data_IF_376033612560
#
_entry.id   IF_376033612560
#
_cell.length_a   1.000
_cell.length_b   1.000
_cell.length_c   1.000
_cell.angle_alpha   90.00
_cell.angle_beta   90.00
_cell.angle_gamma   90.00
#
_symmetry.space_group_name_H-M   'P 1'
#
loop_
_entity.id
_entity.type
_entity.pdbx_description
1 polymer ?
#
# COMPACT_ATOMS: atom_id res chain seq x y z
N UNK A 1 -4.34 21.87 -3.02
CA UNK A 1 -5.06 21.27 -3.89
C UNK A 1 -3.87 20.05 -4.32
N UNK A 2 -4.43 19.18 -5.17
CA UNK A 2 -3.23 18.72 -5.89
C UNK A 2 -3.17 18.74 -7.68
N UNK A 3 -1.90 19.10 -8.07
CA UNK A 3 -1.36 19.78 -9.80
C UNK A 3 -1.08 18.26 -10.30
N UNK A 4 -0.25 19.30 -11.62
CA UNK A 4 0.35 18.03 -11.78
C UNK A 4 1.52 17.54 -11.87
N UNK A 5 2.52 16.65 -11.81
CA UNK A 5 3.50 15.87 -11.46
C UNK A 5 4.28 16.79 -12.00
N UNK A 6 5.02 17.27 -13.05
CA UNK A 6 5.34 18.53 -13.40
C UNK A 6 6.00 19.62 -12.17
N UNK A 7 4.93 19.95 -11.67
CA UNK A 7 4.98 21.05 -10.91
C UNK A 7 6.11 20.71 -9.46
N UNK A 8 6.44 19.81 -9.36
CA UNK A 8 7.62 19.20 -8.50
C UNK A 8 9.03 19.94 -8.39
N UNK A 9 8.94 20.03 -10.19
CA UNK A 9 10.32 20.50 -10.97
C UNK A 9 10.34 22.31 -10.14
N UNK A 10 8.84 22.63 -10.88
CA UNK A 10 8.75 24.21 -10.14
C UNK A 10 9.15 24.34 -8.99
N UNK A 11 8.30 23.29 -8.15
CA UNK A 11 8.63 23.96 -6.74
C UNK A 11 10.37 23.84 -6.33
N UNK A 12 10.95 22.83 -6.92
CA UNK A 12 12.56 22.39 -6.56
C UNK A 12 13.33 23.74 -7.14
N UNK A 13 12.85 24.12 -8.55
CA UNK A 13 13.81 25.19 -8.52
C UNK A 13 13.73 26.85 -7.87
N UNK A 14 12.58 27.13 -7.30
CA UNK A 14 12.23 28.07 -6.21
C UNK A 14 12.87 27.77 -4.92
N UNK A 15 13.40 25.95 -4.51
CA UNK A 15 14.31 25.46 -3.82
C UNK A 15 15.85 25.81 -4.23
N UNK A 16 15.91 26.48 -5.61
CA UNK A 16 17.42 26.26 -5.88
C UNK A 16 18.03 24.93 -6.56
N UNK A 17 17.11 23.99 -6.56
CA UNK A 17 17.38 22.70 -6.62
C UNK A 17 17.21 22.65 -8.18
N UNK A 18 18.36 22.82 -9.20
CA UNK A 18 17.88 22.55 -10.96
C UNK A 18 18.54 21.40 -11.17
N UNK A 19 18.99 20.98 -12.44
CA UNK A 19 19.86 20.07 -13.09
C UNK A 19 21.24 20.92 -12.72
N UNK A 20 21.05 21.98 -13.05
CA UNK A 20 22.97 22.33 -12.82
C UNK A 20 23.63 21.49 -11.05
N UNK A 21 22.48 22.07 -10.44
CA UNK A 21 22.37 21.66 -8.96
C UNK A 21 22.65 20.11 -8.45
N UNK A 22 21.79 19.66 -8.74
CA UNK A 22 21.35 18.29 -8.76
C UNK A 22 22.34 17.42 -8.94
N UNK A 23 23.51 17.61 -9.50
CA UNK A 23 24.55 16.94 -9.76
C UNK A 23 25.54 16.80 -8.55
N UNK A 24 25.66 18.37 -8.18
CA UNK A 24 26.45 18.70 -6.74
C UNK A 24 25.72 18.07 -5.78
N UNK A 25 24.35 18.12 -5.49
CA UNK A 25 23.52 17.74 -4.38
C UNK A 25 23.35 16.40 -4.18
N UNK A 26 24.02 15.52 -5.44
CA UNK A 26 23.65 13.98 -5.49
C UNK A 26 24.85 13.49 -4.88
N UNK A 27 26.19 14.09 -4.77
CA UNK A 27 27.42 13.75 -5.30
C UNK A 27 27.61 14.01 -3.22
N UNK A 28 27.01 14.95 -2.53
CA UNK A 28 26.85 15.21 -1.64
C UNK A 28 25.86 14.24 -0.33
N UNK A 29 24.96 14.30 -1.18
CA UNK A 29 24.19 12.97 -0.34
C UNK A 29 24.43 11.77 -0.54
N UNK A 30 25.26 11.43 -1.37
CA UNK A 30 26.05 9.98 -1.55
C UNK A 30 27.31 10.05 -0.56
N UNK A 31 27.91 11.08 -0.60
CA UNK A 31 29.46 10.74 0.84
C UNK A 31 28.38 11.02 1.81
N UNK A 32 27.48 11.84 2.08
CA UNK A 32 26.54 12.08 3.75
C UNK A 32 25.75 10.34 4.12
N UNK A 33 25.16 9.99 2.87
CA UNK A 33 24.73 8.34 3.04
C UNK A 33 26.04 7.64 3.62
N UNK A 34 27.36 7.27 3.02
CA UNK A 34 27.70 6.61 3.12
C UNK A 34 28.50 7.33 4.75
N UNK A 35 28.90 8.05 4.99
CA UNK A 35 29.30 8.34 6.23
C UNK A 35 28.21 8.00 7.54
N UNK A 36 27.07 7.99 7.29
CA UNK A 36 25.95 7.17 7.92
C UNK A 36 25.52 5.65 8.29
N UNK A 37 26.26 5.61 6.79
CA UNK A 37 26.14 3.53 7.22
C UNK A 37 27.78 2.83 7.26
N UNK A 38 28.99 4.00 7.44
CA UNK A 38 29.93 3.36 8.38
C UNK A 38 30.03 3.94 9.44
N UNK A 39 28.76 4.81 10.22
CA UNK A 39 29.04 4.78 11.79
C UNK A 39 27.84 4.23 12.22
N UNK A 40 27.25 3.67 11.82
CA UNK A 40 26.01 2.85 12.14
C UNK A 40 26.79 1.32 13.26
N UNK A 41 26.37 1.38 14.13
CA UNK A 41 26.87 -0.06 14.42
C UNK A 41 26.45 -0.91 14.07
N UNK A 42 27.12 -2.20 13.89
CA UNK A 42 26.71 -3.21 13.54
C UNK A 42 25.55 -3.64 14.68
N UNK A 43 24.41 -3.64 14.32
CA UNK A 43 22.88 -3.83 15.31
C UNK A 43 22.72 -5.49 14.74
N UNK A 44 22.88 -6.46 15.78
CA UNK A 44 23.25 -8.14 15.70
C UNK A 44 21.33 -8.22 15.56
N UNK A 45 21.23 -9.20 15.00
CA UNK A 45 19.77 -10.16 14.59
C UNK A 45 19.40 -10.27 15.85
N UNK A 46 18.68 -9.72 15.96
CA UNK A 46 17.50 -10.14 17.28
C UNK A 46 16.83 -9.20 18.27
N UNK A 47 15.97 -8.41 17.69
CA UNK A 47 15.74 -7.60 19.19
C UNK A 47 14.42 -6.51 18.76
N UNK A 48 12.92 -6.49 19.43
CA UNK A 48 12.13 -5.85 19.42
C UNK A 48 12.13 -4.23 19.11
N UNK A 49 12.33 -3.46 18.28
CA UNK A 49 12.45 -2.02 17.92
C UNK A 49 11.14 -1.34 18.32
N UNK A 50 11.20 -1.28 19.25
CA UNK A 50 10.34 0.07 20.40
C UNK A 50 10.50 1.22 19.10
N UNK A 51 9.80 2.12 18.96
CA UNK A 51 9.85 3.48 17.78
C UNK A 51 10.37 4.58 18.29
N UNK A 52 11.08 4.43 18.95
CA UNK A 52 11.58 5.89 20.15
C UNK A 52 13.27 6.12 19.62
N UNK A 53 14.24 4.73 18.77
CA UNK A 53 15.45 5.42 18.54
C UNK A 53 15.43 5.84 17.23
N UNK A 54 14.78 6.86 16.67
CA UNK A 54 14.98 7.81 15.59
C UNK A 54 15.88 8.93 15.41
N UNK A 55 16.98 8.11 15.67
CA UNK A 55 18.08 9.59 15.88
C UNK A 55 19.18 9.55 14.40
N UNK A 56 19.72 8.39 14.13
CA UNK A 56 20.65 8.35 13.34
C UNK A 56 20.76 7.30 11.93
N UNK A 57 19.65 6.24 12.28
CA UNK A 57 19.29 4.91 11.28
C UNK A 57 18.18 5.55 10.93
N UNK A 58 17.09 6.12 11.20
CA UNK A 58 16.37 6.74 10.79
C UNK A 58 16.66 8.52 9.73
N UNK A 59 18.07 8.88 10.12
CA UNK A 59 18.18 10.11 9.24
C UNK A 59 19.10 9.92 8.36
N UNK A 60 19.73 8.28 7.80
CA UNK A 60 20.58 7.87 6.90
C UNK A 60 19.31 7.61 6.16
N UNK A 61 18.08 6.78 6.32
CA UNK A 61 17.15 6.19 5.76
C UNK A 61 16.26 7.22 5.09
N UNK A 62 15.97 8.59 5.51
CA UNK A 62 15.43 9.40 4.77
C UNK A 62 16.56 10.37 3.86
N UNK A 63 17.79 10.44 3.78
CA UNK A 63 18.32 11.02 2.74
C UNK A 63 18.60 9.81 1.26
N UNK A 64 18.52 8.11 1.77
CA UNK A 64 18.16 7.72 0.52
C UNK A 64 16.91 7.86 -0.04
N UNK A 65 15.72 7.97 1.05
CA UNK A 65 14.66 8.19 0.17
C UNK A 65 14.45 9.71 0.03
N UNK A 66 15.05 10.95 -0.14
CA UNK A 66 15.26 11.84 -1.21
C UNK A 66 16.10 11.89 -1.97
N UNK A 67 17.28 11.18 -2.10
CA UNK A 67 18.06 10.49 -2.86
C UNK A 67 16.95 9.99 -4.12
N UNK A 68 16.74 8.84 -3.71
CA UNK A 68 15.34 8.71 -4.85
C UNK A 68 14.64 9.23 -5.38
N UNK A 69 13.70 10.49 -4.51
CA UNK A 69 13.13 11.05 -5.29
C UNK A 69 13.58 12.44 -6.08
N UNK A 70 14.92 12.49 -5.86
CA UNK A 70 15.71 13.55 -6.58
C UNK A 70 16.10 12.49 -7.95
N UNK A 71 16.58 11.62 -8.05
CA UNK A 71 16.73 10.93 -9.60
C UNK A 71 15.49 10.03 -10.11
N UNK A 72 14.44 10.18 -9.04
CA UNK A 72 12.94 10.12 -9.85
C UNK A 72 12.59 11.52 -10.97
N UNK A 73 12.98 12.34 -10.33
CA UNK A 73 12.29 13.97 -10.78
C UNK A 73 13.41 14.11 -11.77
N UNK A 74 14.56 14.33 -11.84
CA UNK A 74 15.80 14.90 -11.99
C UNK A 74 16.05 13.71 -13.56
N UNK A 75 15.46 12.78 -13.59
CA UNK A 75 15.66 11.60 -14.81
C UNK A 75 15.74 12.58 -15.95
N UNK A 76 16.62 12.39 -16.53
CA UNK A 76 17.03 13.17 -17.74
C UNK A 76 16.21 12.59 -19.05
N UNK A 77 15.11 13.74 -19.80
CA UNK A 77 14.81 13.39 -20.57
C UNK A 77 13.57 14.34 -21.39
N UNK A 78 12.95 14.84 -21.85
CA UNK A 78 11.53 15.74 -22.47
C UNK A 78 10.49 14.19 -22.14
N UNK A 79 10.70 12.87 -22.74
CA UNK A 79 9.43 11.82 -22.37
C UNK A 79 9.83 11.68 -20.63
N UNK A 80 10.37 12.03 -19.95
CA UNK A 80 10.36 11.92 -18.52
C UNK A 80 9.39 13.37 -18.33
N UNK A 81 9.60 14.24 -18.28
CA UNK A 81 8.53 15.44 -18.05
C UNK A 81 6.93 14.87 -18.10
N UNK A 82 6.70 14.67 -19.22
CA UNK A 82 5.46 13.92 -19.96
C UNK A 82 4.98 12.61 -19.09
N UNK A 83 5.50 11.99 -18.99
CA UNK A 83 5.48 11.02 -17.61
C UNK A 83 5.13 11.56 -16.48
N UNK A 84 5.84 12.50 -15.93
CA UNK A 84 5.34 13.04 -14.78
C UNK A 84 3.66 13.63 -14.19
N UNK A 85 3.54 14.02 -15.96
CA UNK A 85 2.27 15.00 -15.72
C UNK A 85 1.64 13.74 -15.94
N UNK A 86 1.62 12.78 -16.49
CA UNK A 86 0.94 11.69 -16.99
C UNK A 86 0.72 10.81 -15.47
N UNK A 87 1.42 10.33 -15.23
CA UNK A 87 1.22 9.29 -13.75
C UNK A 87 1.48 9.63 -12.34
N UNK A 88 2.18 10.72 -11.91
CA UNK A 88 2.20 11.32 -11.02
C UNK A 88 1.44 12.86 -10.49
N UNK A 89 1.23 12.57 -9.26
CA UNK A 89 0.55 14.21 -8.63
C UNK A 89 1.10 14.70 -7.54
N UNK A 90 1.24 16.23 -7.79
CA UNK A 90 2.55 16.84 -6.67
C UNK A 90 1.19 17.34 -5.78
N UNK A 91 1.58 17.27 -4.40
CA UNK A 91 0.60 18.07 -3.78
C UNK A 91 1.63 18.70 -2.30
N UNK A 92 1.44 19.74 -2.28
CA UNK A 92 1.40 20.77 -0.34
C UNK A 92 0.80 20.60 0.24
N UNK A 93 1.00 20.15 1.68
CA UNK A 93 -0.03 20.01 2.57
C UNK A 93 0.15 20.70 3.11
N UNK A 94 -0.42 22.03 4.25
CA UNK A 94 -0.25 22.64 5.42
C UNK A 94 -1.18 22.16 6.06
N UNK A 95 -0.47 21.88 7.21
CA UNK A 95 -1.77 20.95 8.69
C UNK A 95 -0.98 20.21 9.73
N UNK A 96 -1.73 20.28 10.81
CA UNK A 96 -1.59 19.47 11.73
C UNK A 96 -1.55 18.14 11.40
N UNK A 97 0.08 17.79 11.57
CA UNK A 97 0.49 16.01 11.24
C UNK A 97 -0.46 15.35 12.42
N UNK A 98 -0.93 14.22 11.58
CA UNK A 98 -2.19 13.44 13.03
C UNK A 98 -1.02 12.68 13.34
N UNK A 99 0.42 12.84 13.22
CA UNK A 99 1.35 11.97 13.72
C UNK A 99 1.71 13.24 15.05
N UNK A 100 1.90 14.29 14.78
CA UNK A 100 2.18 15.38 15.84
C UNK A 100 1.33 15.54 16.90
N UNK A 101 -0.15 15.55 16.29
CA UNK A 101 -0.90 15.18 17.34
C UNK A 101 -0.64 13.76 18.64
N UNK A 102 -0.21 12.71 18.43
CA UNK A 102 0.19 12.03 19.26
C UNK A 102 1.79 11.86 19.87
N UNK A 103 2.54 13.25 19.81
CA UNK A 103 3.38 13.85 20.48
C UNK A 103 2.93 14.51 21.70
N UNK A 104 3.51 13.81 22.80
CA UNK A 104 3.34 14.73 23.79
C UNK A 104 3.52 15.93 24.93
N UNK A 105 4.85 16.42 24.00
CA UNK A 105 5.26 17.42 24.18
C UNK A 105 5.15 18.37 23.19
N UNK A 106 4.67 19.93 24.25
CA UNK A 106 3.70 20.68 23.73
C UNK A 106 4.78 21.79 22.70
N UNK A 107 5.96 21.92 22.58
CA UNK A 107 6.70 22.29 21.96
C UNK A 107 7.37 21.95 20.57
N UNK A 108 7.29 20.57 20.48
CA UNK A 108 6.88 19.69 19.44
C UNK A 108 5.52 20.30 18.14
N UNK A 109 4.17 20.44 19.04
CA UNK A 109 3.25 20.56 18.53
C UNK A 109 3.34 22.01 17.87
N UNK A 110 3.56 23.04 18.66
CA UNK A 110 3.77 24.52 17.99
C UNK A 110 4.98 24.24 16.94
N UNK A 111 5.69 23.45 16.09
CA UNK A 111 6.44 23.50 15.38
C UNK A 111 5.86 23.09 14.52
N UNK A 112 5.14 21.68 14.98
CA UNK A 112 4.17 20.89 13.63
C UNK A 112 3.18 21.95 13.45
N UNK A 113 2.49 22.53 13.54
CA UNK A 113 1.86 23.70 12.74
C UNK A 113 2.31 24.63 11.78
N UNK A 114 3.77 24.80 11.67
CA UNK A 114 4.15 25.32 10.87
C UNK A 114 4.67 24.37 9.33
N UNK A 115 4.21 22.69 9.90
CA UNK A 115 5.09 21.87 8.84
C UNK A 115 4.69 21.75 7.71
N UNK A 116 5.21 22.08 6.43
CA UNK A 116 4.34 21.51 5.52
C UNK A 116 4.84 20.28 4.73
N UNK A 117 4.16 19.45 4.42
CA UNK A 117 4.37 17.96 3.78
C UNK A 117 4.20 18.42 2.45
N UNK A 118 5.53 17.84 1.52
CA UNK A 118 5.31 17.56 0.12
C UNK A 118 5.20 16.01 0.14
N UNK A 119 4.02 15.84 -0.95
CA UNK A 119 3.46 14.32 -1.45
C UNK A 119 4.14 15.00 -3.00
N UNK A 120 4.41 13.50 -3.42
CA UNK A 120 4.88 13.15 -5.00
C UNK A 120 4.31 11.85 -4.74
N UNK A 121 3.13 11.58 -5.71
CA UNK A 121 2.19 10.86 -5.31
C UNK A 121 2.46 9.81 -7.30
N UNK A 122 2.36 8.48 -7.38
CA UNK A 122 2.57 7.94 -8.39
C UNK A 122 1.33 7.32 -8.47
N UNK A 123 0.62 7.27 -9.68
CA UNK A 123 -0.49 6.87 -9.88
C UNK A 123 -1.04 5.06 -10.58
N UNK A 124 0.93 4.97 -11.08
CA UNK A 124 0.77 3.80 -11.92
C UNK A 124 2.10 2.82 -11.14
N UNK A 125 2.34 1.48 -10.74
CA UNK A 125 2.34 0.60 -10.47
C UNK A 125 3.65 0.25 -11.84
N UNK A 126 3.31 0.67 -13.09
CA UNK A 126 3.90 0.13 -13.81
C UNK A 126 5.57 0.70 -14.52
N UNK A 127 4.99 1.83 -13.42
CA UNK A 127 6.72 2.93 -13.55
C UNK A 127 7.75 2.10 -12.96
N UNK A 128 7.63 1.52 -11.86
CA UNK A 128 8.37 1.06 -11.30
C UNK A 128 8.83 -0.41 -12.03
N UNK A 129 8.04 -0.84 -12.31
CA UNK A 129 7.91 -2.32 -12.88
C UNK A 129 9.10 -1.92 -14.24
N UNK A 130 8.57 -0.73 -15.34
CA UNK A 130 9.48 -0.62 -16.28
C UNK A 130 11.12 -0.07 -15.78
N UNK A 131 11.32 0.09 -14.58
CA UNK A 131 12.42 0.56 -14.45
C UNK A 131 13.43 -0.71 -14.07
N UNK A 132 12.55 -1.69 -13.27
CA UNK A 132 12.84 -2.95 -12.83
C UNK A 132 13.34 -3.39 -14.39
N UNK A 133 12.72 -3.67 -15.27
CA UNK A 133 12.56 -4.27 -16.40
C UNK A 133 13.93 -4.28 -17.53
N UNK A 134 14.07 -2.43 -16.82
CA UNK A 134 14.95 -1.84 -18.08
C UNK A 134 16.65 -2.10 -16.87
N UNK A 135 16.55 -2.29 -15.65
CA UNK A 135 17.57 -2.71 -15.29
C UNK A 135 18.53 -4.15 -15.22
N UNK A 136 19.73 -3.39 -15.65
CA UNK A 136 20.56 -4.82 -16.05
C UNK A 136 20.88 -6.00 -15.13
N UNK A 137 20.64 -7.12 -15.79
CA UNK A 137 20.98 -8.42 -15.51
C UNK A 137 19.10 -9.20 -15.04
N UNK A 138 17.90 -8.54 -15.64
CA UNK A 138 16.82 -9.21 -15.28
C UNK A 138 16.25 -9.61 -16.78
N UNK A 139 16.10 -11.00 -16.83
CA UNK A 139 16.31 -11.54 -18.36
C UNK A 139 14.76 -11.90 -18.67
N UNK A 140 13.58 -12.08 -17.42
CA UNK A 140 12.50 -12.19 -17.60
C UNK A 140 11.70 -11.97 -16.16
N UNK A 141 10.44 -11.70 -16.20
CA UNK A 141 9.95 -11.28 -14.88
C UNK A 141 8.21 -11.97 -14.99
N UNK A 142 8.11 -12.99 -14.18
CA UNK A 142 7.31 -14.04 -14.25
C UNK A 142 5.97 -13.54 -12.94
N UNK A 143 4.74 -12.93 -13.03
CA UNK A 143 4.20 -12.94 -11.84
C UNK A 143 3.21 -14.13 -11.69
N UNK A 144 3.30 -14.99 -10.89
CA UNK A 144 2.27 -15.74 -9.99
C UNK A 144 1.46 -15.31 -8.68
N UNK A 145 0.20 -15.65 -8.86
CA UNK A 145 -0.39 -15.46 -7.81
C UNK A 145 -2.15 -16.34 -7.85
N UNK A 146 -2.61 -17.14 -6.84
CA UNK A 146 -3.63 -17.91 -6.89
C UNK A 146 -4.96 -16.78 -6.95
N UNK A 147 -4.81 -15.65 -6.86
CA UNK A 147 -5.79 -14.79 -6.76
C UNK A 147 -5.93 -13.07 -7.97
N UNK A 148 -5.11 -13.59 -8.19
CA UNK A 148 -4.67 -12.27 -9.69
C UNK A 148 -6.02 -12.34 -10.43
N UNK A 149 -6.98 -13.00 -10.76
CA UNK A 149 -8.55 -12.64 -11.84
C UNK A 149 -8.94 -11.69 -11.26
N UNK A 150 -9.53 -11.09 -12.50
CA UNK A 150 -9.13 -10.97 -13.63
C UNK A 150 -8.22 -10.54 -14.15
N UNK A 151 -6.99 -11.28 -14.50
CA UNK A 151 -5.86 -10.82 -15.07
C UNK A 151 -5.77 -9.20 -16.17
N UNK A 152 -7.25 -9.30 -16.57
CA UNK A 152 -6.99 -7.72 -17.39
C UNK A 152 -7.10 -6.62 -16.61
N UNK A 153 -7.38 -6.63 -15.47
CA UNK A 153 -7.46 -5.56 -14.20
C UNK A 153 -5.85 -5.48 -13.61
N UNK A 154 -5.35 -6.82 -13.53
CA UNK A 154 -3.71 -6.82 -12.67
C UNK A 154 -2.96 -5.98 -13.89
N UNK A 155 -3.20 -6.84 -15.38
CA UNK A 155 -2.55 -5.66 -16.40
C UNK A 155 -2.90 -3.84 -16.66
N UNK A 156 -3.76 -3.60 -16.52
CA UNK A 156 -4.26 -2.21 -16.49
C UNK A 156 -3.63 -1.40 -15.42
N UNK A 157 -3.49 -2.15 -14.09
CA UNK A 157 -2.75 -1.69 -12.78
C UNK A 157 -1.36 -1.47 -13.18
N UNK A 158 -0.80 -2.11 -13.69
CA UNK A 158 0.97 -2.00 -14.40
C UNK A 158 1.05 -1.32 -15.47
N UNK A 159 0.48 -0.43 -15.76
CA UNK A 159 0.28 0.83 -17.00
C UNK A 159 1.59 0.90 -17.54
N UNK A 160 1.43 0.55 -19.00
CA UNK A 160 2.73 0.45 -19.75
C UNK A 160 3.76 -0.69 -19.76
N UNK A 161 3.21 -1.89 -19.18
CA UNK A 161 4.29 -3.00 -19.19
C UNK A 161 3.77 -4.06 -19.90
N UNK A 162 4.37 -4.85 -20.53
CA UNK A 162 3.58 -5.40 -21.96
C UNK A 162 4.06 -6.81 -20.90
N UNK A 163 2.88 -7.58 -21.10
CA UNK A 163 2.62 -9.10 -20.59
C UNK A 163 2.21 -10.15 -22.07
N UNK A 164 2.95 -10.82 -22.71
CA UNK A 164 2.89 -10.83 -24.12
C UNK A 164 1.98 -12.92 -23.81
N UNK A 165 2.86 -12.81 -22.53
CA UNK A 165 2.25 -14.14 -21.85
C UNK A 165 1.17 -14.04 -21.06
N UNK A 166 -0.09 -14.42 -20.96
CA UNK A 166 -1.00 -14.34 -19.66
C UNK A 166 -1.44 -15.54 -19.78
N UNK A 167 -1.59 -16.22 -18.26
CA UNK A 167 -2.50 -17.72 -18.45
C UNK A 167 -3.11 -17.59 -16.84
N UNK A 168 -4.93 -18.14 -17.67
CA UNK A 168 -5.66 -17.69 -15.98
C UNK A 168 -6.38 -18.95 -16.04
N UNK A 169 -6.18 -19.53 -15.04
CA UNK A 169 -6.86 -21.07 -14.87
C UNK A 169 -8.16 -20.73 -14.13
N UNK A 170 -9.06 -21.82 -14.61
CA UNK A 170 -10.37 -21.60 -14.06
C UNK A 170 -10.33 -22.13 -12.88
N UNK A 171 -11.05 -21.43 -11.82
CA UNK A 171 -11.16 -22.20 -10.14
C UNK A 171 -11.59 -23.82 -10.04
N UNK A 172 -10.31 -23.74 -9.04
CA UNK A 172 -9.98 -25.07 -9.02
C UNK A 172 -10.87 -25.36 -8.12
N UNK A 173 -11.55 -24.83 -6.97
CA UNK A 173 -11.97 -25.39 -5.96
C UNK A 173 -13.30 -25.61 -6.80
N UNK A 174 -13.66 -27.46 -6.52
CA UNK A 174 -14.63 -27.70 -7.21
C UNK A 174 -15.61 -27.92 -6.48
N UNK A 175 -16.99 -27.17 -6.81
CA UNK A 175 -18.24 -27.80 -5.99
C UNK A 175 -18.56 -29.15 -5.67
N UNK A 176 -17.90 -29.90 -6.43
CA UNK A 176 -18.15 -31.71 -6.36
C UNK A 176 -16.67 -32.20 -7.05
N UNK A 177 -15.72 -32.22 -5.65
CA UNK A 177 -15.18 -33.74 -6.13
C UNK A 177 -15.59 -34.63 -6.29
N UNK A 178 -15.74 -35.41 -7.18
CA UNK A 178 -16.02 -36.82 -7.65
C UNK A 178 -15.35 -37.63 -6.64
N UNK A 179 -15.33 -38.16 -5.44
CA UNK A 179 -14.92 -39.00 -4.29
C UNK A 179 -15.57 -40.30 -5.19
N UNK A 180 -15.02 -40.97 -5.71
CA UNK A 180 -15.03 -42.50 -6.48
C UNK A 180 -15.02 -43.18 -5.16
N UNK A 181 -16.18 -43.21 -4.04
CA UNK A 181 -16.46 -44.49 -3.43
C UNK A 181 -16.66 -45.61 -4.46
N UNK A 182 -16.37 -46.70 -3.75
CA UNK A 182 -16.59 -48.25 -4.88
C UNK A 182 -18.17 -48.48 -4.75
N UNK A 183 -18.68 -47.93 -3.53
CA UNK A 183 -20.22 -48.37 -3.50
C UNK A 183 -21.03 -47.27 -3.79
N UNK A 184 -21.55 -46.70 -5.42
CA UNK A 184 -22.74 -46.92 -5.72
C UNK A 184 -23.49 -45.64 -4.91
N UNK A 185 -22.85 -44.62 -4.07
CA UNK A 185 -23.49 -43.29 -4.28
C UNK A 185 -22.53 -42.19 -3.96
N UNK A 186 -22.03 -41.44 -5.05
CA UNK A 186 -21.49 -40.65 -5.18
C UNK A 186 -21.77 -39.03 -4.81
N UNK A 187 -21.05 -39.05 -3.23
CA UNK A 187 -21.53 -37.88 -2.24
C UNK A 187 -20.60 -36.59 -2.79
N UNK A 188 -21.42 -35.61 -3.65
CA UNK A 188 -20.55 -34.57 -4.01
C UNK A 188 -20.39 -33.72 -2.39
N UNK A 189 -19.23 -33.70 -2.25
CA UNK A 189 -19.05 -32.35 -1.17
C UNK A 189 -18.18 -31.18 -1.93
N UNK A 190 -18.92 -29.71 -1.39
CA UNK A 190 -18.32 -28.08 -1.91
C UNK A 190 -17.31 -28.49 -0.78
N UNK A 191 -15.83 -27.91 -1.85
CA UNK A 191 -14.74 -27.49 -0.69
C UNK A 191 -14.79 -26.88 -0.32
N UNK A 192 -15.65 -25.45 -1.23
CA UNK A 192 -15.82 -24.18 0.06
C UNK A 192 -17.07 -23.58 -0.52
N UNK A 193 -18.02 -23.38 0.71
CA UNK A 193 -19.06 -22.77 0.25
C UNK A 193 -18.89 -20.97 0.39
N UNK A 194 -19.42 -20.07 -0.22
CA UNK A 194 -19.27 -18.98 -0.60
C UNK A 194 -20.52 -18.25 -0.57
N UNK A 195 -21.08 -17.13 0.13
CA UNK A 195 -21.88 -16.68 0.16
C UNK A 195 -22.02 -15.47 0.51
N UNK A 196 -23.27 -14.32 0.13
CA UNK A 196 -23.05 -13.11 0.28
C UNK A 196 -24.39 -12.48 1.46
N UNK A 197 -24.05 -12.01 2.59
CA UNK A 197 -25.04 -11.79 3.69
C UNK A 197 -25.69 -10.22 3.28
N UNK A 198 -26.69 -9.86 3.42
CA UNK A 198 -26.85 -8.73 2.42
C UNK A 198 -28.09 -7.68 3.57
N UNK A 199 -28.14 -9.41 4.44
CA UNK A 199 -29.37 -8.43 5.71
C UNK A 199 -29.26 -9.15 6.68
N UNK A 200 -29.30 -8.71 8.25
CA UNK A 200 -28.89 -9.80 9.44
C UNK A 200 -30.55 -10.20 9.61
N UNK A 201 -30.30 -11.14 10.89
CA UNK A 201 -31.63 -11.24 11.54
C UNK A 201 -33.03 -10.75 11.52
N UNK A 202 -32.76 -9.55 12.23
CA UNK A 202 -34.06 -8.69 12.30
C UNK A 202 -33.99 -7.66 10.53
N UNK A 203 -33.29 -7.91 9.71
CA UNK A 203 -33.98 -7.60 8.46
C UNK A 203 -32.75 -6.50 8.44
N UNK A 204 -32.37 -5.52 9.35
CA UNK A 204 -31.50 -4.65 8.80
C UNK A 204 -30.43 -5.02 7.62
N UNK A 205 -29.92 -4.02 6.56
CA UNK A 205 -29.30 -4.03 5.73
C UNK A 205 -27.95 -3.91 6.75
N UNK A 206 -26.96 -4.82 5.68
CA UNK A 206 -25.58 -5.08 6.48
C UNK A 206 -24.82 -4.45 5.16
N UNK A 207 -24.56 -3.04 5.00
CA UNK A 207 -23.65 -1.89 4.90
C UNK A 207 -22.84 -0.89 5.12
N UNK A 208 -21.29 -1.79 4.92
CA UNK A 208 -20.12 -0.86 5.70
C UNK A 208 -19.81 0.43 5.10
N UNK A 209 -20.69 0.71 4.44
CA UNK A 209 -20.02 2.39 3.60
C UNK A 209 -19.99 3.35 5.00
N UNK A 210 -19.46 4.62 4.46
CA UNK A 210 -19.19 5.50 4.98
C UNK A 210 -19.77 6.21 5.81
N UNK A 211 -21.21 6.19 5.06
CA UNK A 211 -22.34 6.69 5.65
C UNK A 211 -22.90 6.01 6.73
N UNK A 212 -23.25 4.77 6.71
CA UNK A 212 -23.88 3.70 7.49
C UNK A 212 -22.79 2.95 8.28
N UNK A 213 -21.25 2.64 8.44
CA UNK A 213 -20.51 2.06 8.95
C UNK A 213 -20.58 2.30 10.37
N UNK A 214 -21.14 3.81 11.05
CA UNK A 214 -21.04 4.52 12.63
C UNK A 214 -22.98 3.99 13.11
N UNK A 215 -23.73 3.85 11.96
CA UNK A 215 -24.77 3.47 12.68
C UNK A 215 -24.81 2.56 13.24
N UNK A 216 -26.03 2.39 14.56
CA UNK A 216 -26.15 1.38 15.71
C UNK A 216 -26.87 0.33 15.17
N UNK A 217 -28.01 0.69 14.80
CA UNK A 217 -28.15 -0.75 13.78
C UNK A 217 -27.57 -1.65 12.96
N UNK A 218 -27.00 -1.31 12.36
CA UNK A 218 -26.05 -1.55 11.70
C UNK A 218 -25.10 -2.23 12.45
N UNK A 219 -24.27 -2.49 13.38
CA UNK A 219 -22.95 -2.47 14.01
C UNK A 219 -23.85 -3.71 15.06
N UNK A 220 -25.27 -3.47 15.66
CA UNK A 220 -26.10 -4.12 16.53
C UNK A 220 -26.10 -5.56 15.35
N UNK A 221 -26.33 -5.35 14.30
CA UNK A 221 -26.74 -6.21 13.35
C UNK A 221 -25.62 -6.98 12.71
N UNK A 222 -24.65 -6.39 12.33
CA UNK A 222 -22.86 -7.26 12.53
C UNK A 222 -22.83 -8.07 13.61
N UNK A 223 -22.97 -7.50 14.72
CA UNK A 223 -22.69 -7.87 15.91
C UNK A 223 -24.01 -9.68 15.62
N UNK A 224 -25.06 -9.33 15.66
CA UNK A 224 -26.25 -10.56 15.42
C UNK A 224 -26.27 -11.33 14.89
N UNK A 225 -25.16 -11.08 13.41
CA UNK A 225 -24.76 -12.05 12.40
C UNK A 225 -23.42 -12.83 13.11
N UNK A 226 -22.92 -12.13 13.64
CA UNK A 226 -21.69 -12.62 13.99
C UNK A 226 -21.84 -13.79 14.81
N UNK A 227 -22.56 -13.54 16.11
CA UNK A 227 -23.06 -14.28 16.99
C UNK A 227 -23.86 -15.59 16.32
N UNK A 228 -24.50 -15.78 15.50
CA UNK A 228 -25.05 -16.62 14.90
C UNK A 228 -24.48 -17.39 13.95
N UNK A 229 -23.48 -16.94 13.10
CA UNK A 229 -22.75 -17.76 12.66
C UNK A 229 -21.35 -18.46 13.54
N UNK A 230 -21.18 -17.76 14.27
CA UNK A 230 -19.97 -18.38 14.89
C UNK A 230 -19.76 -19.55 15.64
N UNK A 231 -21.18 -19.93 16.58
CA UNK A 231 -21.17 -21.48 17.15
C UNK A 231 -21.39 -22.14 16.00
N UNK A 232 -21.95 -22.10 15.03
CA UNK A 232 -21.99 -22.99 13.73
C UNK A 232 -20.97 -23.16 13.16
N UNK A 233 -20.23 -22.38 13.30
CA UNK A 233 -18.52 -23.14 12.20
C UNK A 233 -17.61 -23.74 12.74
N UNK A 234 -18.16 -24.83 13.80
CA UNK A 234 -17.81 -26.36 14.15
C UNK A 234 -16.33 -26.33 14.72
N UNK A 235 -15.74 -25.28 15.98
CA UNK A 235 -15.17 -25.64 17.13
C UNK A 235 -14.00 -24.69 16.46
N UNK A 236 -13.62 -25.04 15.10
CA UNK A 236 -11.57 -24.89 14.80
C UNK A 236 -11.58 -23.13 15.01
N UNK A 237 -12.67 -22.18 15.16
CA UNK A 237 -12.02 -21.10 14.90
C UNK A 237 -13.10 -20.00 14.29
N UNK A 238 -13.05 -18.61 14.45
CA UNK A 238 -13.65 -17.80 13.16
C UNK A 238 -12.53 -16.59 12.89
N UNK A 239 -12.41 -16.41 12.06
CA UNK A 239 -11.87 -15.12 10.91
C UNK A 239 -12.44 -14.42 11.01
N UNK A 240 -12.45 -12.95 11.28
CA UNK A 240 -13.25 -11.97 10.98
C UNK A 240 -12.52 -10.40 10.62
N UNK A 241 -12.34 -10.32 9.57
CA UNK A 241 -11.69 -9.14 8.86
C UNK A 241 -12.69 -8.06 8.64
N UNK A 242 -11.93 -7.06 8.96
CA UNK A 242 -12.88 -5.48 8.81
C UNK A 242 -12.10 -4.57 7.94
N UNK A 243 -13.07 -3.52 7.44
CA UNK A 243 -12.51 -2.93 6.35
C UNK A 243 -11.50 -1.43 7.03
N UNK A 244 -11.20 -1.53 8.26
CA UNK A 244 -10.42 -0.42 9.43
C UNK A 244 -10.13 -0.99 10.55
N UNK A 245 -9.15 -0.71 11.29
CA UNK A 245 -8.95 -1.02 12.81
C UNK A 245 -9.93 0.58 13.34
N UNK A 246 -10.58 1.17 12.71
CA UNK A 246 -11.43 2.48 13.44
C UNK A 246 -12.57 1.36 13.49
N UNK A 247 -13.24 0.66 12.02
CA UNK A 247 -14.25 -0.39 12.61
C UNK A 247 -13.99 -1.23 13.63
N UNK A 248 -13.37 -1.88 13.27
CA UNK A 248 -13.20 -2.63 15.11
C UNK A 248 -12.89 -2.27 16.02
N UNK A 249 -12.76 -1.09 16.29
CA UNK A 249 -12.71 -0.68 17.53
C UNK A 249 -13.92 0.08 17.83
N UNK A 250 -15.01 -0.01 16.91
CA UNK A 250 -16.55 0.66 17.07
C UNK A 250 -16.96 -0.37 17.40
N UNK A 251 -17.12 -1.59 16.72
CA UNK A 251 -17.52 -3.04 17.05
C UNK A 251 -17.33 -3.76 17.80
N UNK A 252 -16.02 -3.54 19.03
CA UNK A 252 -15.78 -4.40 19.92
C UNK A 252 -16.60 -3.46 20.87
#
# INVERSE_FOLDING_TARGET
TATEGSAVLDFFEQAGITDQTVTRIRSTLEGAISLFHTTAPEADAGGHSNNNTLGAASSGAFLESFQRVIDLVFENGVEHRELLDKVFRFSVTQGKDARAAKCREENIREQADHMKSVHLRCFSGGVAAKKLLASEGILSLIVTSGTLAPLAEFKRGLRGVEFPMMLENDHIISRAPEVVVPDATSVSVDQVWGGIVCAGPTSVKLNGSYRTRNNHDYLQELGNVLANVAPKAGGDGVLVAFSSYAQLRTAK
#
